data_IF_224847707153
#
_entry.id   IF_224847707153
#
_cell.length_a   1.000
_cell.length_b   1.000
_cell.length_c   1.000
_cell.angle_alpha   90.00
_cell.angle_beta   90.00
_cell.angle_gamma   90.00
#
_symmetry.space_group_name_H-M   'P 1'
#
loop_
_entity.id
_entity.type
_entity.pdbx_description
1 polymer ?
#
# COMPACT_ATOMS: atom_id res chain seq x y z
N UNK A 1 -13.96 -17.64 83.55
CA UNK A 1 -12.66 -18.02 83.33
C UNK A 1 -12.52 -17.40 82.43
N UNK A 2 -11.28 -16.43 82.21
CA UNK A 2 -11.43 -15.44 81.12
C UNK A 2 -10.33 -14.72 81.27
N UNK A 3 -8.72 -14.97 80.17
CA UNK A 3 -7.86 -14.41 79.85
C UNK A 3 -7.48 -15.05 78.94
N UNK A 4 -6.40 -14.12 78.12
CA UNK A 4 -6.68 -13.54 76.56
C UNK A 4 -5.97 -13.86 75.30
N UNK A 5 -6.24 -13.10 74.24
CA UNK A 5 -5.50 -12.70 73.02
C UNK A 5 -5.78 -11.50 72.05
N UNK A 6 -5.08 -10.51 72.26
CA UNK A 6 -4.59 -9.63 71.56
C UNK A 6 -3.21 -9.80 70.27
N UNK A 7 -3.10 -9.06 69.39
CA UNK A 7 -3.94 -8.41 68.39
C UNK A 7 -3.53 -8.79 67.05
N UNK A 8 -3.71 -8.24 65.80
CA UNK A 8 -3.52 -7.48 65.11
C UNK A 8 -3.12 -7.17 63.55
N UNK A 9 -3.34 -6.22 62.88
CA UNK A 9 -3.33 -6.06 61.40
C UNK A 9 -4.91 -5.21 60.92
N UNK A 10 -5.36 -3.81 60.94
CA UNK A 10 -5.06 -3.00 60.00
C UNK A 10 -4.92 -3.56 58.48
N UNK A 11 -6.38 -3.54 57.53
CA UNK A 11 -6.03 -2.56 56.92
C UNK A 11 -6.71 -2.67 55.94
N UNK A 12 -7.86 -1.62 55.65
CA UNK A 12 -8.89 -1.03 55.00
C UNK A 12 -7.65 -1.36 53.34
N UNK A 13 -8.51 -1.85 52.59
CA UNK A 13 -8.20 -2.43 51.13
C UNK A 13 -9.60 -1.72 50.50
N UNK A 14 -9.10 -0.11 50.11
CA UNK A 14 -10.32 0.18 49.44
C UNK A 14 -10.62 0.10 47.81
N UNK A 15 -11.88 -0.60 47.39
CA UNK A 15 -11.77 -1.27 46.13
C UNK A 15 -11.78 0.58 45.06
N UNK A 16 -10.68 0.80 44.83
CA UNK A 16 -10.87 1.74 44.00
C UNK A 16 -11.85 1.27 42.35
N UNK A 17 -12.92 1.43 42.41
CA UNK A 17 -13.62 1.08 41.05
C UNK A 17 -13.51 2.76 39.90
N UNK A 18 -12.48 2.36 39.40
CA UNK A 18 -11.98 3.20 38.31
C UNK A 18 -12.98 3.39 37.67
N UNK A 19 -13.39 4.64 37.21
CA UNK A 19 -14.72 4.82 36.46
C UNK A 19 -13.80 5.18 34.98
N UNK A 20 -13.92 4.13 34.46
CA UNK A 20 -14.47 4.11 32.77
C UNK A 20 -14.72 5.23 32.07
N UNK A 21 -14.08 6.37 31.78
CA UNK A 21 -15.15 7.62 30.55
C UNK A 21 -15.26 7.13 29.48
N UNK A 22 -17.21 6.67 29.92
CA UNK A 22 -18.10 6.48 29.05
C UNK A 22 -17.61 7.20 27.65
N UNK A 23 -17.42 7.04 26.78
CA UNK A 23 -17.13 7.82 25.43
C UNK A 23 -18.83 8.76 25.10
N UNK A 24 -18.80 9.46 24.86
CA UNK A 24 -19.99 10.01 24.28
C UNK A 24 -21.02 9.52 23.07
N UNK A 25 -21.76 8.51 22.99
CA UNK A 25 -22.37 7.88 21.98
C UNK A 25 -22.78 9.16 21.25
N UNK A 26 -21.99 9.36 20.43
CA UNK A 26 -23.17 10.74 19.19
C UNK A 26 -23.83 9.75 18.24
N UNK A 27 -25.03 9.98 18.51
CA UNK A 27 -26.54 9.22 17.63
C UNK A 27 -26.72 10.61 16.65
N UNK A 28 -26.34 9.93 15.55
CA UNK A 28 -26.17 10.74 14.10
C UNK A 28 -28.01 10.21 13.71
N UNK A 29 -28.47 11.97 13.40
CA UNK A 29 -30.11 11.55 13.07
C UNK A 29 -29.65 10.46 11.60
N UNK A 30 -30.87 9.69 11.55
CA UNK A 30 -30.43 8.68 10.15
C UNK A 30 -31.91 9.40 9.23
N UNK A 31 -31.06 10.59 8.61
CA UNK A 31 -32.20 11.29 7.29
C UNK A 31 -31.94 10.44 6.41
N UNK A 32 -32.91 9.40 5.55
CA UNK A 32 -33.01 8.88 4.95
C UNK A 32 -33.50 9.98 3.66
N UNK A 33 -32.59 10.72 2.26
CA UNK A 33 -33.18 10.52 1.09
C UNK A 33 -31.97 11.65 -0.27
N UNK A 34 -31.93 10.66 -1.08
CA UNK A 34 -30.38 10.97 -1.56
C UNK A 34 -30.36 12.51 -2.34
N UNK A 35 -28.87 12.63 -2.52
CA UNK A 35 -28.98 13.13 -3.80
C UNK A 35 -26.86 12.86 -3.98
N UNK A 36 -26.82 13.19 -5.00
CA UNK A 36 -25.23 13.08 -5.67
C UNK A 36 -24.50 14.17 -4.72
N UNK A 37 -23.46 13.39 -4.21
CA UNK A 37 -22.88 14.45 -3.23
C UNK A 37 -21.39 13.77 -4.15
N UNK A 38 -20.57 14.54 -5.01
CA UNK A 38 -18.75 14.27 -5.56
C UNK A 38 -18.09 14.29 -3.81
N UNK A 39 -17.75 13.44 -3.75
CA UNK A 39 -17.13 12.87 -2.39
C UNK A 39 -15.82 13.62 -2.23
N UNK A 40 -15.68 14.67 -1.39
CA UNK A 40 -15.05 16.01 -1.03
C UNK A 40 -13.59 14.67 -0.56
N UNK A 41 -12.64 14.45 -1.72
CA UNK A 41 -11.44 14.06 -1.47
C UNK A 41 -11.03 14.25 -0.35
N UNK A 42 -10.96 13.09 0.31
CA UNK A 42 -10.04 12.76 1.67
C UNK A 42 -9.07 13.43 1.23
N UNK A 43 -8.24 14.57 1.31
CA UNK A 43 -6.56 14.81 1.21
C UNK A 43 -5.91 13.73 2.12
N UNK A 44 -6.21 12.56 1.51
CA UNK A 44 -5.01 11.72 2.57
C UNK A 44 -3.51 12.26 1.71
N UNK A 45 -2.27 12.41 2.35
CA UNK A 45 -1.04 12.82 1.65
C UNK A 45 -0.70 11.43 0.82
N UNK A 46 -1.12 11.45 -0.84
CA UNK A 46 -0.94 10.70 -1.59
C UNK A 46 0.63 10.14 -1.95
N UNK A 47 0.80 8.92 -1.06
CA UNK A 47 2.15 8.88 -0.95
C UNK A 47 3.07 8.96 -2.04
N UNK A 48 4.50 9.65 -2.22
CA UNK A 48 5.10 10.20 -3.00
C UNK A 48 5.51 9.26 -4.02
N UNK A 49 5.31 8.02 -4.02
CA UNK A 49 4.91 6.75 -5.13
C UNK A 49 4.37 6.90 -6.11
N UNK A 50 3.06 7.30 -5.31
CA UNK A 50 1.66 7.36 -5.96
C UNK A 50 1.56 8.56 -7.23
N UNK A 51 1.88 9.52 -6.14
CA UNK A 51 1.79 10.76 -6.98
C UNK A 51 2.41 10.98 -8.27
N UNK A 52 3.92 10.40 -8.30
CA UNK A 52 4.43 10.07 -9.36
C UNK A 52 4.01 8.89 -10.60
N UNK A 53 2.69 7.99 -9.98
CA UNK A 53 2.39 7.32 -11.15
C UNK A 53 1.24 8.31 -11.56
N UNK A 54 0.29 9.21 -11.31
CA UNK A 54 -0.32 10.04 -11.70
C UNK A 54 -0.37 11.48 -12.87
N UNK A 55 1.78 11.46 -12.17
CA UNK A 55 2.01 12.48 -13.02
C UNK A 55 2.28 11.76 -14.45
N UNK A 56 2.60 10.71 -14.39
CA UNK A 56 3.11 9.80 -15.48
C UNK A 56 1.58 9.53 -16.37
N UNK A 57 0.62 9.39 -15.87
CA UNK A 57 -1.07 9.47 -16.18
C UNK A 57 -1.11 10.03 -16.82
N UNK A 58 -0.85 11.72 -16.51
CA UNK A 58 -1.32 12.92 -16.96
C UNK A 58 0.01 13.37 -18.19
N UNK A 59 1.00 13.19 -18.31
CA UNK A 59 1.73 13.09 -19.16
C UNK A 59 1.68 12.39 -20.79
N UNK A 60 0.42 11.14 -20.55
CA UNK A 60 0.12 10.36 -21.32
C UNK A 60 -0.99 10.85 -22.22
N UNK A 61 -1.20 10.82 -23.40
CA UNK A 61 -2.49 11.65 -24.08
C UNK A 61 -3.75 10.77 -24.16
N UNK A 62 -3.72 9.23 -24.12
CA UNK A 62 -5.14 8.52 -24.14
C UNK A 62 -5.41 7.96 -23.10
N UNK A 63 -7.07 8.24 -23.17
CA UNK A 63 -7.49 7.74 -21.94
C UNK A 63 -7.92 6.48 -21.76
N UNK A 64 -7.80 5.45 -22.56
CA UNK A 64 -8.30 4.45 -22.62
C UNK A 64 -7.01 3.51 -22.16
N UNK A 65 -5.69 3.69 -22.42
CA UNK A 65 -4.44 3.68 -22.03
C UNK A 65 -4.09 3.96 -20.88
N UNK A 66 -4.38 5.65 -20.29
CA UNK A 66 -4.19 5.31 -19.21
C UNK A 66 -4.99 4.59 -17.79
N UNK A 67 -5.99 4.65 -18.51
CA UNK A 67 -6.98 3.68 -17.22
C UNK A 67 -6.09 2.31 -17.27
N UNK A 68 -6.29 1.40 -18.41
CA UNK A 68 -5.04 0.39 -17.91
C UNK A 68 -4.17 0.41 -17.26
N UNK A 69 -3.30 1.28 -17.61
CA UNK A 69 -1.58 1.39 -17.39
C UNK A 69 -1.75 2.04 -15.71
N UNK A 70 -2.52 2.72 -15.02
CA UNK A 70 -3.05 2.82 -13.52
C UNK A 70 -3.52 1.84 -12.98
N UNK A 71 -4.35 0.74 -13.48
CA UNK A 71 -4.95 -0.34 -12.85
C UNK A 71 -3.43 -1.20 -12.59
N UNK A 72 -2.60 -1.37 -13.59
CA UNK A 72 -1.59 -1.85 -13.48
C UNK A 72 -0.66 -1.45 -12.85
N UNK A 73 -0.25 -0.18 -12.83
CA UNK A 73 0.93 0.11 -11.99
C UNK A 73 0.36 0.30 -10.48
N UNK A 74 -0.92 0.53 -9.69
CA UNK A 74 -1.36 0.93 -8.67
C UNK A 74 -1.04 -0.81 -8.26
N UNK A 75 -1.79 -1.60 -8.85
CA UNK A 75 -1.02 -3.31 -8.79
C UNK A 75 -0.19 -3.66 -8.09
N UNK A 76 0.98 -3.15 -9.07
CA UNK A 76 2.15 -3.28 -8.49
C UNK A 76 2.75 -2.78 -7.25
N UNK A 77 2.37 -1.37 -7.49
CA UNK A 77 2.99 -0.43 -6.07
C UNK A 77 2.23 -1.14 -4.62
N UNK A 78 1.10 -1.51 -4.73
CA UNK A 78 0.48 -1.92 -3.64
C UNK A 78 1.41 -3.46 -3.24
N UNK A 79 1.75 -4.52 -4.29
CA UNK A 79 2.31 -5.77 -4.09
C UNK A 79 3.96 -5.31 -3.76
N UNK A 80 4.32 -4.10 -4.12
CA UNK A 80 5.80 -4.02 -3.40
C UNK A 80 5.42 -3.62 -1.99
N UNK A 81 4.36 -2.93 -1.88
CA UNK A 81 4.06 -2.31 -0.45
C UNK A 81 3.78 -4.02 0.29
N UNK A 82 3.28 -4.39 0.01
CA UNK A 82 2.59 -6.02 0.83
C UNK A 82 4.42 -6.69 0.95
N UNK A 83 5.60 -6.83 0.39
CA UNK A 83 6.91 -7.37 0.24
C UNK A 83 7.36 -6.04 1.51
N UNK A 84 7.57 -5.33 1.48
CA UNK A 84 7.93 -4.36 2.49
C UNK A 84 7.64 -4.40 3.77
N UNK A 85 5.97 -4.38 3.75
CA UNK A 85 5.42 -4.76 5.31
C UNK A 85 5.42 -6.22 5.69
N UNK A 86 6.23 -6.65 5.10
CA UNK A 86 6.85 -8.08 5.70
C UNK A 86 8.62 -8.08 6.19
N UNK A 87 9.03 -6.79 5.88
CA UNK A 87 10.34 -6.92 5.94
C UNK A 87 10.69 -5.63 7.25
N UNK A 88 11.27 -6.25 8.39
CA UNK A 88 11.53 -5.89 9.87
C UNK A 88 11.49 -3.64 9.61
N UNK A 89 10.64 -3.20 10.36
CA UNK A 89 10.59 -1.64 10.25
C UNK A 89 12.14 -0.40 9.88
N UNK A 90 13.22 -1.37 10.61
CA UNK A 90 14.36 -0.86 10.41
C UNK A 90 14.95 -0.85 8.75
N UNK A 91 14.34 -1.79 8.00
CA UNK A 91 14.63 -1.85 6.64
C UNK A 91 13.64 -1.39 5.99
N UNK A 92 12.89 -1.10 6.21
CA UNK A 92 11.86 -0.30 5.26
C UNK A 92 11.90 0.80 4.95
N UNK A 93 12.73 0.54 3.67
CA UNK A 93 13.04 1.79 2.76
C UNK A 93 11.38 2.50 2.35
N UNK A 94 11.40 3.72 2.09
CA UNK A 94 10.10 4.15 2.13
C UNK A 94 10.50 4.20 0.29
N UNK A 95 9.06 3.54 -0.63
CA UNK A 95 9.25 3.07 -2.19
C UNK A 95 9.10 3.81 -2.26
N UNK A 96 10.86 3.68 -2.99
CA UNK A 96 11.16 4.80 -4.11
C UNK A 96 12.12 3.87 -5.42
N UNK A 97 10.42 4.26 -6.39
CA UNK A 97 10.69 3.56 -7.64
C UNK A 97 12.26 3.15 -7.68
N UNK A 98 13.43 3.82 -7.64
CA UNK A 98 14.50 3.61 -8.06
C UNK A 98 15.09 2.37 -7.34
N UNK A 99 14.52 2.05 -6.11
CA UNK A 99 15.29 0.95 -5.47
C UNK A 99 14.60 -0.72 -5.73
N UNK A 100 13.78 -0.10 -7.06
CA UNK A 100 13.39 -1.14 -7.23
C UNK A 100 14.14 -2.34 -8.29
N UNK A 101 13.95 -3.86 -7.72
CA UNK A 101 14.82 -4.63 -8.35
C UNK A 101 14.48 -5.33 -9.77
N UNK A 102 15.22 -5.69 -10.61
CA UNK A 102 14.45 -6.56 -11.57
C UNK A 102 13.81 -7.79 -11.25
N UNK A 103 14.44 -8.53 -9.46
CA UNK A 103 13.91 -9.58 -9.31
C UNK A 103 12.46 -9.44 -8.19
N UNK A 104 12.20 -7.83 -7.46
CA UNK A 104 11.19 -7.89 -7.28
C UNK A 104 9.74 -7.56 -8.60
N UNK A 105 10.13 -6.87 -9.91
CA UNK A 105 9.71 -7.01 -11.14
C UNK A 105 9.59 -8.79 -11.59
N UNK A 106 10.13 -9.66 -11.09
CA UNK A 106 10.13 -11.34 -11.49
C UNK A 106 9.13 -12.29 -10.17
N UNK A 107 9.36 -11.68 -8.55
CA UNK A 107 8.43 -11.83 -8.07
C UNK A 107 7.25 -11.22 -8.16
N UNK A 108 6.65 -10.60 -8.67
CA UNK A 108 5.32 -10.00 -9.42
C UNK A 108 4.51 -10.64 -10.50
N UNK A 109 5.44 -10.26 -11.60
CA UNK A 109 5.26 -11.72 -12.84
C UNK A 109 5.05 -13.46 -12.05
N UNK A 110 5.53 -13.62 -11.11
CA UNK A 110 5.55 -15.03 -10.51
C UNK A 110 3.97 -14.52 -10.00
N UNK A 111 4.42 -14.00 -9.32
CA UNK A 111 2.32 -14.17 -8.36
C UNK A 111 1.21 -14.15 -9.26
N UNK A 112 1.00 -12.59 -10.30
CA UNK A 112 0.62 -13.21 -11.49
C UNK A 112 0.00 -13.93 -12.11
N UNK A 113 1.45 -15.13 -12.36
CA UNK A 113 1.17 -16.50 -12.98
C UNK A 113 0.41 -17.37 -12.16
N UNK A 114 0.59 -17.22 -10.60
CA UNK A 114 0.46 -18.22 -9.83
C UNK A 114 -1.71 -17.76 -9.76
N UNK A 115 -1.90 -16.59 -9.83
CA UNK A 115 -3.15 -15.81 -9.52
C UNK A 115 -3.62 -16.14 -10.72
N UNK A 116 -2.87 -17.08 -11.89
CA UNK A 116 -4.14 -17.47 -12.77
C UNK A 116 -4.53 -16.53 -14.00
N UNK A 117 -3.38 -14.90 -13.98
CA UNK A 117 -3.76 -13.98 -15.00
C UNK A 117 -3.44 -14.83 -16.02
N UNK A 118 -4.06 -13.56 -17.48
CA UNK A 118 -4.00 -14.51 -18.52
C UNK A 118 -2.39 -14.00 -19.04
N UNK A 119 -1.64 -14.58 -20.24
CA UNK A 119 -0.54 -13.95 -20.79
C UNK A 119 -0.40 -12.45 -21.30
N UNK A 120 -1.56 -12.47 -22.20
CA UNK A 120 -1.49 -10.86 -22.36
C UNK A 120 -2.05 -10.19 -21.61
N UNK A 121 -2.39 -10.33 -20.15
CA UNK A 121 -2.49 -9.32 -19.40
C UNK A 121 -1.03 -9.02 -18.26
N UNK A 122 -0.39 -10.65 -18.29
CA UNK A 122 1.38 -10.05 -17.82
C UNK A 122 1.89 -9.21 -18.80
N UNK A 123 1.64 -9.33 -19.65
CA UNK A 123 2.34 -8.71 -20.90
C UNK A 123 1.99 -7.38 -20.84
N UNK A 124 0.63 -6.49 -20.61
CA UNK A 124 0.61 -5.47 -20.49
C UNK A 124 0.53 -4.71 -19.15
N UNK A 125 1.05 -5.68 -17.98
CA UNK A 125 1.56 -5.24 -16.74
C UNK A 125 3.05 -4.99 -17.21
N UNK A 126 3.57 -5.48 -17.56
CA UNK A 126 4.87 -5.46 -18.12
C UNK A 126 5.29 -4.41 -18.81
N UNK A 127 4.53 -3.75 -19.88
CA UNK A 127 4.51 -2.78 -20.65
C UNK A 127 4.06 -1.74 -19.89
N UNK A 128 3.25 -1.15 -19.00
CA UNK A 128 3.11 -0.52 -18.24
C UNK A 128 4.04 0.02 -17.35
N UNK A 129 5.08 -1.16 -16.42
CA UNK A 129 6.02 -0.89 -16.16
C UNK A 129 7.13 -0.34 -16.45
N UNK A 130 7.20 -0.83 -17.90
CA UNK A 130 8.35 -0.60 -18.86
C UNK A 130 8.38 1.42 -19.35
N UNK A 131 6.71 1.64 -19.14
CA UNK A 131 6.39 2.71 -20.12
C UNK A 131 6.67 3.78 -19.00
N UNK A 132 6.31 3.13 -18.11
CA UNK A 132 6.81 4.15 -16.47
C UNK A 132 8.22 4.11 -16.24
N UNK A 133 9.25 3.52 -16.03
CA UNK A 133 10.38 3.69 -15.75
C UNK A 133 11.17 3.85 -16.89
N UNK A 134 10.84 4.20 -17.98
CA UNK A 134 10.72 5.05 -19.16
C UNK A 134 10.89 6.39 -18.77
N UNK A 135 9.84 6.91 -18.31
CA UNK A 135 8.74 8.13 -18.11
C UNK A 135 9.90 8.77 -16.73
N UNK A 136 10.17 7.64 -15.82
CA UNK A 136 10.52 8.29 -14.75
C UNK A 136 12.24 8.45 -14.99
N UNK A 137 12.61 7.99 -15.84
CA UNK A 137 13.95 8.14 -16.29
C UNK A 137 14.21 9.56 -17.39
N UNK A 138 13.42 9.78 -17.89
CA UNK A 138 13.24 10.86 -18.48
C UNK A 138 12.76 12.55 -17.81
N UNK A 139 12.27 12.18 -16.80
CA UNK A 139 11.93 13.00 -15.21
C UNK A 139 13.01 12.94 -14.85
N UNK A 140 14.28 12.52 -14.66
CA UNK A 140 15.17 12.36 -13.60
C UNK A 140 15.09 12.07 -12.56
N UNK A 141 14.06 10.91 -12.20
CA UNK A 141 13.80 10.08 -11.01
C UNK A 141 14.48 8.91 -11.07
N UNK A 142 15.32 8.70 -12.24
CA UNK A 142 15.73 7.26 -12.24
C UNK A 142 17.51 8.02 -13.16
N UNK A 143 18.39 6.77 -12.77
CA UNK A 143 19.73 7.57 -12.65
C UNK A 143 20.02 6.21 -14.34
N UNK A 144 20.46 7.91 -15.18
CA UNK A 144 20.42 7.71 -16.60
C UNK A 144 21.64 6.60 -17.00
N UNK A 145 22.38 5.96 -16.22
CA UNK A 145 24.00 5.32 -15.99
C UNK A 145 23.18 3.83 -15.96
N UNK A 146 22.26 3.53 -15.24
CA UNK A 146 21.32 2.46 -14.87
C UNK A 146 20.48 1.52 -15.50
N UNK A 147 20.75 0.36 -15.93
CA UNK A 147 19.65 -0.70 -16.77
C UNK A 147 18.70 -0.07 -15.73
N UNK A 148 17.05 -0.25 -16.87
CA UNK A 148 15.54 -0.08 -16.00
C UNK A 148 15.49 -1.58 -15.52
N UNK A 149 15.00 -1.68 -14.28
CA UNK A 149 14.92 -3.25 -14.02
C UNK A 149 13.62 -4.03 -14.46
N UNK A 150 13.17 -3.47 -15.35
CA UNK A 150 11.90 -3.92 -16.61
C UNK A 150 12.41 -4.28 -17.76
N UNK A 151 14.12 -3.74 -18.14
CA UNK A 151 14.44 -4.15 -19.17
C UNK A 151 15.62 -5.80 -19.42
N UNK A 152 15.51 -5.90 -17.45
CA UNK A 152 15.86 -7.04 -17.53
C UNK A 152 15.52 -8.14 -17.15
N UNK A 153 14.46 -8.57 -17.51
CA UNK A 153 13.01 -9.54 -17.54
C UNK A 153 13.07 -10.18 -18.41
N UNK A 154 13.36 -11.46 -18.41
CA UNK A 154 13.61 -12.24 -19.83
C UNK A 154 12.15 -12.57 -20.03
N UNK A 155 11.48 -12.27 -21.23
CA UNK A 155 10.40 -12.53 -22.01
C UNK A 155 9.48 -13.90 -22.02
N UNK A 156 10.59 -15.41 -21.71
CA UNK A 156 10.02 -16.33 -21.75
C UNK A 156 9.16 -16.71 -20.28
N UNK A 157 9.16 -15.74 -19.49
CA UNK A 157 8.53 -15.67 -18.20
C UNK A 157 6.74 -14.94 -18.24
N UNK A 158 6.59 -14.71 -19.31
CA UNK A 158 5.79 -14.28 -19.82
C UNK A 158 4.72 -15.45 -20.84
N UNK A 159 5.28 -16.30 -21.22
CA UNK A 159 4.74 -16.92 -22.14
C UNK A 159 4.22 -18.45 -21.32
N UNK A 160 2.77 -18.77 -21.61
CA UNK A 160 2.78 -20.36 -20.17
C UNK A 160 3.06 -21.37 -21.95
N UNK A 161 4.74 -22.00 -21.15
CA UNK A 161 4.18 -23.16 -21.65
C UNK A 161 4.23 -24.14 -21.26
#
# INVERSE_FOLDING_TARGET
>A
MQDPDLPDSSSETALRWSAEPILPIVIVPLEAEGEHESDPAVNVPLEPHLQLIEQFLQAKSAGSTQKAYRHQLLKFATHLEAIENRLDPTEKQSQVWETVTAEAIRKYIIALRQGGQKPTSIKQALSAMQSFYKWLRQQGHYPATQALPTDLIDRRLLDRR
#
